data_IF_680170211770
#
_entry.id   IF_680170211770
#
_cell.length_a   1.000
_cell.length_b   1.000
_cell.length_c   1.000
_cell.angle_alpha   90.00
_cell.angle_beta   90.00
_cell.angle_gamma   90.00
#
_symmetry.space_group_name_H-M   'P 1'
#
loop_
_entity.id
_entity.type
_entity.pdbx_description
1 polymer ?
#
# COMPACT_ATOMS: atom_id res chain seq x y z
N UNK A 1 4.21 0.30 0.64
CA UNK A 1 2.99 0.89 0.61
C UNK A 1 2.36 1.86 1.30
N UNK A 2 2.21 3.25 0.75
CA UNK A 2 1.58 4.27 1.42
C UNK A 2 0.14 4.40 1.15
N UNK A 3 -0.98 4.97 1.54
CA UNK A 3 -2.23 4.98 1.90
C UNK A 3 -2.12 6.70 2.18
N UNK A 4 -2.01 7.33 0.95
CA UNK A 4 -2.84 8.32 0.81
C UNK A 4 -4.09 9.37 1.70
N UNK A 5 -4.18 9.97 2.78
CA UNK A 5 -5.63 9.69 3.51
C UNK A 5 -5.78 11.24 2.73
N UNK A 6 -7.04 11.57 3.27
CA UNK A 6 -7.67 13.31 2.83
C UNK A 6 -7.09 14.15 4.00
N UNK A 7 -7.00 15.30 3.97
CA UNK A 7 -6.42 16.27 4.87
C UNK A 7 -6.81 16.34 6.01
N UNK A 8 -6.28 16.25 6.71
CA UNK A 8 -6.35 16.25 8.13
C UNK A 8 -6.40 14.67 9.00
N UNK A 9 -6.31 13.65 8.07
CA UNK A 9 -6.04 12.43 8.26
C UNK A 9 -4.16 12.14 8.38
N UNK A 10 -3.88 11.14 9.10
CA UNK A 10 -2.69 10.96 9.15
C UNK A 10 -2.90 9.73 7.84
N UNK A 11 -1.30 9.68 6.96
CA UNK A 11 -0.87 8.64 5.90
C UNK A 11 -0.84 7.31 6.63
N UNK A 12 -1.49 6.61 5.80
CA UNK A 12 -0.94 5.08 6.64
C UNK A 12 0.20 4.71 5.70
N UNK A 13 1.30 3.69 6.24
CA UNK A 13 2.09 3.22 5.78
C UNK A 13 2.63 1.96 6.17
N UNK A 14 2.37 0.99 5.57
CA UNK A 14 3.13 -0.74 5.32
C UNK A 14 4.20 -1.19 5.20
N UNK A 15 4.57 -1.75 5.44
CA UNK A 15 6.17 -2.80 4.52
C UNK A 15 5.47 -4.02 5.02
N UNK A 16 6.42 -4.67 4.02
CA UNK A 16 6.67 -5.88 3.42
C UNK A 16 7.65 -6.66 4.55
N UNK A 17 8.23 -7.71 4.89
CA UNK A 17 9.04 -8.04 5.67
C UNK A 17 9.95 -8.54 4.93
N UNK A 18 11.53 -8.63 5.31
CA UNK A 18 12.45 -9.27 4.16
C UNK A 18 11.59 -10.33 3.83
N UNK A 19 11.68 -11.52 4.52
CA UNK A 19 11.57 -12.47 4.43
C UNK A 19 10.54 -12.65 2.72
N UNK A 20 9.58 -11.98 3.16
CA UNK A 20 8.74 -11.94 1.75
C UNK A 20 8.95 -11.66 0.54
N UNK A 21 10.18 -10.98 0.52
CA UNK A 21 11.24 -10.48 -0.58
C UNK A 21 11.38 -11.82 -2.07
N UNK A 22 11.53 -13.06 -1.35
CA UNK A 22 11.50 -13.91 -2.28
C UNK A 22 10.05 -14.17 -3.41
N UNK A 23 8.98 -13.78 -2.51
CA UNK A 23 7.72 -13.71 -3.71
C UNK A 23 7.71 -12.60 -5.15
N UNK A 24 7.26 -13.10 -5.73
CA UNK A 24 7.11 -12.25 -6.53
C UNK A 24 6.26 -10.68 -6.21
N UNK A 25 6.93 -9.43 -6.73
CA UNK A 25 6.60 -8.22 -6.47
C UNK A 25 4.82 -7.71 -5.97
N UNK A 26 4.59 -8.29 -7.23
CA UNK A 26 2.92 -8.06 -7.69
C UNK A 26 2.03 -9.38 -6.34
N UNK A 27 2.85 -10.58 -6.20
CA UNK A 27 2.28 -10.98 -4.67
C UNK A 27 2.21 -10.38 -3.38
N UNK A 28 3.18 -10.11 -3.28
CA UNK A 28 3.32 -9.12 -1.99
C UNK A 28 2.24 -7.72 -1.98
N UNK A 29 2.26 -7.32 -3.27
CA UNK A 29 1.41 -5.93 -3.86
C UNK A 29 -0.25 -6.35 -3.21
N UNK A 30 -0.57 -7.79 -3.88
CA UNK A 30 -2.18 -8.00 -3.62
C UNK A 30 -2.05 -8.36 -2.36
N UNK A 31 -1.27 -9.00 -1.90
CA UNK A 31 -1.38 -9.30 -0.14
C UNK A 31 -1.36 -8.49 0.76
N UNK A 32 -0.77 -7.20 0.24
CA UNK A 32 -0.80 -5.77 1.30
C UNK A 32 -2.18 -5.23 0.58
N UNK A 33 -2.94 -5.16 -0.37
CA UNK A 33 -4.21 -4.43 -0.86
C UNK A 33 -5.17 -5.00 -0.06
N UNK A 34 -4.86 -6.49 -0.47
CA UNK A 34 -6.11 -6.96 0.16
C UNK A 34 -6.61 -7.11 2.06
N UNK A 35 -5.03 -7.09 2.42
CA UNK A 35 -5.17 -6.93 3.44
C UNK A 35 -5.50 -5.42 4.13
N UNK A 36 -5.05 -3.99 3.47
CA UNK A 36 -5.67 -2.72 3.58
C UNK A 36 -7.11 -2.58 3.08
N UNK A 37 -7.51 -3.37 1.82
CA UNK A 37 -9.14 -3.23 1.90
C UNK A 37 -10.51 -3.77 3.00
N UNK A 38 -10.02 -4.20 3.56
CA UNK A 38 -10.69 -5.03 4.54
C UNK A 38 -10.60 -3.67 6.51
N UNK A 39 -9.59 -2.67 6.20
CA UNK A 39 -9.66 -1.81 6.62
C UNK A 39 -10.73 -0.46 6.67
N UNK A 40 -11.08 0.31 7.48
CA UNK A 40 -12.15 1.32 7.26
C UNK A 40 -11.73 2.59 6.43
N UNK A 41 -10.09 2.88 6.73
CA UNK A 41 -9.35 3.53 6.12
C UNK A 41 -9.58 3.14 4.42
N UNK A 42 -9.67 1.97 3.77
CA UNK A 42 -9.94 2.22 2.69
C UNK A 42 -10.82 2.81 2.01
N UNK A 43 -12.10 2.68 2.21
CA UNK A 43 -13.18 3.59 1.93
C UNK A 43 -12.76 5.21 1.98
N UNK A 44 -11.97 5.60 2.83
CA UNK A 44 -11.80 7.23 2.67
C UNK A 44 -10.11 7.19 2.09
N UNK A 45 -9.38 6.14 1.96
CA UNK A 45 -7.97 6.45 1.07
C UNK A 45 -8.26 7.27 -0.32
N UNK A 46 -7.64 8.42 -0.93
CA UNK A 46 -7.40 9.28 -1.57
C UNK A 46 -6.73 7.92 -3.13
N UNK A 47 -5.13 7.74 -2.61
CA UNK A 47 -4.16 7.46 -3.35
C UNK A 47 -3.50 6.33 -2.62
N UNK A 48 -3.59 4.90 -3.49
CA UNK A 48 -2.61 4.12 -2.84
C UNK A 48 -1.45 3.71 -3.82
N UNK A 49 0.09 3.93 -3.27
CA UNK A 49 1.07 3.80 -3.57
C UNK A 49 2.39 2.87 -3.09
N UNK A 50 2.40 1.87 -4.19
CA UNK A 50 3.61 1.15 -3.84
C UNK A 50 5.03 1.51 -4.21
N UNK A 51 6.45 0.70 -3.24
CA UNK A 51 7.73 1.81 -3.67
C UNK A 51 8.36 0.42 -3.36
N UNK A 52 9.10 0.54 -4.45
CA UNK A 52 10.52 -1.07 -4.55
C UNK A 52 11.62 0.14 -4.60
N UNK A 53 12.80 -0.44 -3.74
CA UNK A 53 13.81 0.49 -3.40
C UNK A 53 13.70 1.67 -3.71
N UNK A 54 12.42 2.75 -3.13
CA UNK A 54 12.63 3.98 -3.31
C UNK A 54 11.99 4.53 -4.42
N UNK A 55 11.82 3.49 -5.73
CA UNK A 55 10.89 4.01 -6.56
C UNK A 55 9.31 4.03 -6.50
N UNK A 56 8.67 4.62 -7.39
CA UNK A 56 7.43 4.07 -7.50
C UNK A 56 7.16 2.83 -8.39
N UNK A 57 6.91 1.84 -7.70
CA UNK A 57 6.14 0.61 -8.55
C UNK A 57 4.88 0.59 -8.88
N UNK A 58 3.91 0.95 -8.73
CA UNK A 58 2.17 0.85 -8.86
C UNK A 58 1.67 2.22 -7.65
N UNK A 59 0.78 2.90 -8.38
CA UNK A 59 -0.25 3.41 -7.93
C UNK A 59 -1.68 3.56 -8.19
N UNK A 60 -2.71 3.23 -7.29
CA UNK A 60 -4.18 3.10 -7.37
C UNK A 60 -5.13 4.70 -6.97
N UNK A 61 -5.33 5.48 -7.63
CA UNK A 61 -5.95 6.57 -7.29
C UNK A 61 -7.41 6.50 -7.29
N UNK A 62 -8.00 7.21 -6.44
CA UNK A 62 -9.86 6.91 -6.58
C UNK A 62 -10.33 8.40 -6.11
#
# INVERSE_FOLDING_TARGET
>A
MVALMPPKEKNITWYSPITQNAKPSQNIVNGMLRRFQNQDAAKRVQVIQFYENGTLYYEIKR
#
